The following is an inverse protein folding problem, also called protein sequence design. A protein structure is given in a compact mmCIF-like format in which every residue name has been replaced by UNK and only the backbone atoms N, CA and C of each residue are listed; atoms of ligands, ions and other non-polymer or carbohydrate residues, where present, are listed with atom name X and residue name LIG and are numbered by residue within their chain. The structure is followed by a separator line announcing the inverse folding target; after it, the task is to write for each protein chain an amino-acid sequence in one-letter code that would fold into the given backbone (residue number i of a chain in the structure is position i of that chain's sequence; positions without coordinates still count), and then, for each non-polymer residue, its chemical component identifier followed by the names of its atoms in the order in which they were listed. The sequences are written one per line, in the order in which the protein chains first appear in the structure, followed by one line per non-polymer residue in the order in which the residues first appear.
data_IF_916968234923
#
_entry.id   IF_916968234923
#
_cell.length_a   1.000
_cell.length_b   1.000
_cell.length_c   1.000
_cell.angle_alpha   90.00
_cell.angle_beta   90.00
_cell.angle_gamma   90.00
#
_symmetry.space_group_name_H-M   'P 1'
#
loop_
_entity.id
_entity.type
_entity.pdbx_description
1 polymer ?
#
# COMPACT_ATOMS: atom_id res chain seq x y z
N UNK A 1 0.46 11.24 -9.74
CA UNK A 1 -0.48 10.16 -9.40
C UNK A 1 0.95 8.82 -9.52
N UNK A 2 0.83 8.38 -8.87
CA UNK A 2 1.78 7.05 -8.69
C UNK A 2 0.61 5.76 -8.56
N UNK A 3 0.93 4.98 -8.65
CA UNK A 3 0.18 3.66 -8.34
C UNK A 3 1.22 2.33 -8.37
N UNK A 4 1.14 2.01 -6.94
CA UNK A 4 1.42 0.33 -6.50
C UNK A 4 0.76 -0.46 -6.01
N UNK A 5 0.99 -1.28 -6.85
CA UNK A 5 0.56 -2.57 -6.56
C UNK A 5 1.00 -3.27 -5.01
N UNK A 6 0.48 -4.03 -4.09
CA UNK A 6 0.94 -4.52 -2.99
C UNK A 6 0.74 -6.16 -3.00
N UNK A 7 0.02 -6.44 -3.69
CA UNK A 7 -0.42 -7.89 -3.97
C UNK A 7 -2.21 -7.90 -3.93
N UNK A 8 -2.62 -8.93 -4.44
CA UNK A 8 -3.95 -9.50 -4.62
C UNK A 8 -4.65 -8.20 -4.92
N UNK A 9 -5.43 -7.76 -4.27
CA UNK A 9 -6.33 -6.00 -4.25
C UNK A 9 -5.67 -5.08 -3.21
N UNK A 10 -4.68 -5.42 -2.84
CA UNK A 10 -4.10 -4.20 -2.36
C UNK A 10 -3.42 -3.13 -3.23
N UNK A 11 -3.91 -1.88 -2.82
CA UNK A 11 -3.24 -0.96 -3.54
C UNK A 11 -2.74 0.15 -3.09
N UNK A 12 -1.72 0.95 -3.10
CA UNK A 12 -0.91 2.60 -2.37
C UNK A 12 -1.11 3.17 -3.80
N UNK A 13 -2.03 4.13 -3.74
CA UNK A 13 -2.45 5.01 -4.82
C UNK A 13 -1.25 6.44 -3.94
N UNK A 14 -0.79 7.30 -4.70
CA UNK A 14 -0.22 8.80 -4.53
C UNK A 14 -0.58 9.75 -5.12
N UNK A 15 -1.49 10.91 -4.92
CA UNK A 15 -1.94 11.74 -5.56
C UNK A 15 -2.03 12.66 -5.02
N UNK A 16 -2.00 13.88 -5.62
CA UNK A 16 -2.12 15.33 -5.19
C UNK A 16 -1.35 15.78 -3.41
N UNK A 17 -0.48 14.39 -2.76
CA UNK A 17 -0.45 15.07 -1.88
C UNK A 17 -0.91 14.11 -0.53
N UNK A 18 -1.81 13.30 -0.77
CA UNK A 18 -2.73 12.11 -0.45
C UNK A 18 -1.80 11.00 -0.83
N UNK A 19 -1.69 9.67 0.64
CA UNK A 19 -1.57 8.52 0.42
C UNK A 19 -2.59 7.93 0.56
N UNK A 20 -3.14 6.78 -0.13
CA UNK A 20 -4.03 6.16 -0.11
C UNK A 20 -4.17 4.75 -0.38
N UNK A 21 -4.48 3.74 0.81
CA UNK A 21 -4.19 2.97 0.85
C UNK A 21 -5.44 2.38 0.76
N UNK A 22 -5.31 0.82 -0.41
CA UNK A 22 -6.87 0.11 -1.04
C UNK A 22 -6.77 -1.26 -0.30
N UNK A 23 -6.93 -1.61 0.48
CA UNK A 23 -7.17 -3.09 0.73
C UNK A 23 -5.94 -3.47 1.46
N UNK A 24 -5.22 -2.67 2.28
CA UNK A 24 -4.18 -3.36 2.49
C UNK A 24 -3.79 -4.08 3.49
N UNK A 25 -3.72 -5.47 2.97
CA UNK A 25 -3.46 -6.95 3.03
C UNK A 25 -1.91 -7.22 2.97
N UNK A 26 -1.36 -6.64 4.02
CA UNK A 26 0.09 -6.21 4.08
C UNK A 26 0.65 -7.83 5.48
N UNK A 27 -0.22 -8.24 6.13
CA UNK A 27 0.68 -9.74 6.71
C UNK A 27 -0.26 -10.82 6.53
N UNK A 28 0.27 -11.86 6.26
CA UNK A 28 0.03 -12.95 5.60
C UNK A 28 -0.52 -13.12 4.55
N UNK A 29 -0.37 -12.22 3.49
CA UNK A 29 -0.43 -11.93 1.84
C UNK A 29 0.84 -12.54 0.91
N UNK A 30 0.01 -13.55 0.46
CA UNK A 30 1.10 -14.62 0.04
C UNK A 30 2.31 -13.77 -1.23
N UNK A 31 1.45 -12.43 -1.51
CA UNK A 31 2.36 -11.32 -2.61
C UNK A 31 3.06 -10.50 -2.38
N UNK A 32 2.59 -10.28 -0.86
CA UNK A 32 3.17 -8.58 -0.46
C UNK A 32 4.56 -8.97 0.48
N UNK A 33 5.73 -8.55 0.20
CA UNK A 33 7.35 -8.59 0.78
C UNK A 33 6.84 -7.96 2.46
N UNK A 34 7.20 -8.69 3.26
CA UNK A 34 6.88 -7.87 4.71
C UNK A 34 7.82 -7.26 5.02
N UNK A 35 8.98 -7.05 4.36
CA UNK A 35 10.31 -6.62 4.73
C UNK A 35 9.76 -4.94 3.89
N UNK A 36 8.77 -4.51 3.25
CA UNK A 36 8.09 -3.63 2.80
C UNK A 36 6.80 -2.73 3.55
N UNK A 37 6.60 -3.46 4.61
CA UNK A 37 5.44 -2.97 5.13
C UNK A 37 5.65 -1.83 5.77
N UNK A 38 6.78 -1.12 6.32
CA UNK A 38 7.15 0.25 6.58
C UNK A 38 6.90 1.22 5.50
N UNK A 39 7.95 0.82 4.07
CA UNK A 39 7.17 1.69 2.82
C UNK A 39 5.74 1.87 2.43
N UNK A 40 5.36 0.64 2.66
CA UNK A 40 3.84 0.73 1.86
C UNK A 40 2.90 1.80 2.74
N UNK A 41 3.21 1.30 4.20
CA UNK A 41 2.68 2.77 4.95
C UNK A 41 3.20 4.02 5.45
N UNK A 42 4.04 3.78 4.84
CA UNK A 42 4.95 5.63 5.48
C UNK A 42 3.69 6.07 4.89
N UNK A 43 3.36 7.26 5.43
CA UNK A 43 2.41 8.50 5.07
C UNK A 43 1.55 8.66 4.62
N UNK A 44 0.83 7.34 4.70
CA UNK A 44 -0.21 6.76 4.53
C UNK A 44 -1.55 8.19 5.00
N UNK A 45 -2.14 8.52 4.37
CA UNK A 45 -3.55 9.16 4.37
C UNK A 45 -4.86 8.73 4.84
N UNK A 46 -4.75 8.16 4.11
CA UNK A 46 -6.58 7.24 3.68
C UNK A 46 -6.10 5.73 4.31
N UNK A 47 -6.89 5.08 4.44
CA UNK A 47 -7.37 3.18 4.44
C UNK A 47 -8.52 3.29 4.22
#
# INVERSE_FOLDING_TARGET
MNIIWLGHSGFRMEIEGAVILVDPWLTGNPMFPPARRAEAIGGATHV
#
